data_IF_856679233874
#
_entry.id   IF_856679233874
#
_cell.length_a   1.000
_cell.length_b   1.000
_cell.length_c   1.000
_cell.angle_alpha   90.00
_cell.angle_beta   90.00
_cell.angle_gamma   90.00
#
_symmetry.space_group_name_H-M   'P 1'
#
loop_
_entity.id
_entity.type
_entity.pdbx_description
1 polymer ?
#
# COMPACT_ATOMS: atom_id res chain seq x y z
N UNK A 1 14.55 -12.24 -4.28
CA UNK A 1 13.88 -13.17 -3.44
C UNK A 1 13.99 -13.98 -2.66
N UNK A 2 15.33 -14.43 -2.43
CA UNK A 2 16.12 -15.72 -1.70
C UNK A 2 16.62 -14.68 -0.17
N UNK A 3 16.69 -13.73 -0.15
CA UNK A 3 16.60 -13.05 1.19
C UNK A 3 15.21 -12.99 2.11
N UNK A 4 14.42 -12.58 1.25
CA UNK A 4 13.17 -11.95 2.32
C UNK A 4 12.32 -13.12 2.29
N UNK A 5 12.01 -14.19 0.95
CA UNK A 5 11.08 -15.35 0.70
C UNK A 5 11.43 -16.38 2.10
N UNK A 6 10.29 -16.26 2.97
CA UNK A 6 10.31 -17.37 4.10
C UNK A 6 10.62 -17.14 5.15
N UNK A 7 11.24 -15.33 5.11
CA UNK A 7 11.93 -14.84 6.61
C UNK A 7 11.07 -14.63 7.15
N UNK A 8 11.36 -15.21 8.48
CA UNK A 8 10.70 -14.86 9.50
C UNK A 8 11.16 -14.23 11.32
N UNK A 9 12.70 -13.81 10.75
CA UNK A 9 13.52 -13.59 12.01
C UNK A 9 13.11 -12.06 12.91
N UNK A 10 11.91 -11.90 12.46
CA UNK A 10 11.66 -10.22 12.94
C UNK A 10 11.85 -10.09 14.36
N UNK A 11 11.90 -10.81 15.22
CA UNK A 11 12.48 -10.39 16.70
C UNK A 11 11.00 -10.42 17.73
N UNK A 12 9.96 -10.86 17.19
CA UNK A 12 8.45 -10.70 17.54
C UNK A 12 7.94 -12.04 17.45
N UNK A 13 7.58 -12.19 18.79
CA UNK A 13 7.04 -13.32 18.23
C UNK A 13 5.43 -14.15 17.58
N UNK A 14 5.71 -14.67 16.82
CA UNK A 14 4.59 -14.90 15.70
C UNK A 14 5.22 -15.54 14.65
N UNK A 15 4.24 -16.55 14.03
CA UNK A 15 4.73 -17.89 12.97
C UNK A 15 4.10 -16.99 11.94
N UNK A 16 4.78 -15.40 11.26
CA UNK A 16 4.22 -14.46 9.99
C UNK A 16 5.67 -15.07 9.27
N UNK A 17 5.45 -15.73 8.20
CA UNK A 17 6.76 -15.74 7.38
C UNK A 17 6.64 -14.49 6.06
N UNK A 18 7.46 -13.98 5.97
CA UNK A 18 7.57 -13.31 4.12
C UNK A 18 7.41 -13.87 3.34
N UNK A 19 6.47 -13.20 2.62
CA UNK A 19 6.16 -14.10 0.96
C UNK A 19 6.40 -12.51 0.25
N UNK A 20 7.26 -12.78 -0.81
CA UNK A 20 7.62 -12.15 -2.31
C UNK A 20 7.07 -12.81 -3.21
N UNK A 21 5.71 -11.71 -4.07
CA UNK A 21 5.76 -12.03 -5.04
C UNK A 21 5.66 -10.56 -6.39
N UNK A 22 5.24 -10.98 -7.23
CA UNK A 22 5.38 -10.06 -8.70
C UNK A 22 4.23 -9.23 -8.12
N UNK A 23 4.50 -8.07 -8.20
CA UNK A 23 3.15 -6.81 -8.05
C UNK A 23 2.62 -7.28 -9.25
N UNK A 24 1.20 -7.16 -8.97
CA UNK A 24 0.23 -7.30 -10.04
C UNK A 24 -1.07 -6.58 -9.96
N UNK A 25 -1.85 -5.63 -11.01
CA UNK A 25 -1.30 -5.66 -12.28
C UNK A 25 0.03 -4.78 -13.01
N UNK A 26 0.30 -3.99 -11.34
CA UNK A 26 1.11 -2.60 -12.12
C UNK A 26 2.54 -3.19 -11.66
N UNK A 27 3.57 -3.13 -12.65
CA UNK A 27 5.03 -3.45 -12.37
C UNK A 27 5.52 -1.65 -12.96
N UNK A 28 7.23 -1.74 -12.27
CA UNK A 28 7.64 -0.68 -12.52
C UNK A 28 7.52 1.08 -12.03
N UNK A 29 8.36 1.78 -11.85
CA UNK A 29 8.31 2.69 -11.47
C UNK A 29 7.00 3.71 -11.73
N UNK A 30 7.00 3.80 -13.41
CA UNK A 30 6.35 4.93 -14.25
C UNK A 30 4.96 4.26 -13.66
N UNK A 31 4.88 3.20 -13.57
CA UNK A 31 3.18 2.73 -13.83
C UNK A 31 2.86 2.84 -12.04
N UNK A 32 3.88 2.84 -11.23
CA UNK A 32 3.23 2.56 -9.41
C UNK A 32 2.97 4.28 -9.73
N UNK A 33 4.07 5.15 -9.99
CA UNK A 33 3.58 6.89 -9.63
C UNK A 33 2.34 7.42 -10.41
N UNK A 34 1.68 6.74 -11.79
CA UNK A 34 0.65 6.93 -12.07
C UNK A 34 -0.51 6.40 -11.41
N UNK A 35 -0.44 5.53 -11.09
CA UNK A 35 -1.66 4.68 -10.30
C UNK A 35 -1.72 5.30 -8.60
N UNK A 36 -0.47 6.29 -8.03
CA UNK A 36 -0.74 6.83 -6.90
C UNK A 36 -0.71 8.49 -6.84
N UNK A 37 -0.06 9.02 -8.21
CA UNK A 37 -0.63 10.48 -8.00
C UNK A 37 -1.87 10.73 -8.44
N UNK A 38 -2.31 9.93 -8.61
CA UNK A 38 -3.98 10.81 -8.75
C UNK A 38 -5.07 9.84 -7.34
N UNK A 39 -4.15 9.17 -6.52
CA UNK A 39 -5.14 8.08 -5.80
C UNK A 39 -5.24 9.27 -3.95
N UNK A 40 -6.37 8.54 -3.94
CA UNK A 40 -7.08 9.21 -2.72
C UNK A 40 -6.02 9.90 -1.44
N UNK A 41 -5.12 8.45 -1.15
CA UNK A 41 -3.59 8.56 -0.36
C UNK A 41 -2.75 9.57 -0.28
N UNK A 42 -2.96 10.40 -1.58
CA UNK A 42 -1.99 11.60 -2.02
C UNK A 42 -2.98 12.86 -1.90
N UNK A 43 -3.86 12.60 -1.20
CA UNK A 43 -4.78 14.10 -0.81
C UNK A 43 -4.26 14.63 0.40
N UNK A 44 -4.22 15.95 0.15
CA UNK A 44 -3.45 16.96 1.08
C UNK A 44 -3.80 16.64 2.87
N UNK A 45 -4.75 16.15 3.12
CA UNK A 45 -5.31 15.81 4.42
C UNK A 45 -4.69 14.56 5.02
N UNK A 46 -4.28 13.81 3.76
CA UNK A 46 -3.27 12.07 4.23
C UNK A 46 -2.33 12.79 5.22
N UNK A 47 -2.09 12.25 6.11
CA UNK A 47 -0.73 12.01 6.64
C UNK A 47 0.04 11.46 6.11
N UNK A 48 1.90 11.99 6.21
CA UNK A 48 2.68 12.29 5.38
C UNK A 48 3.51 10.39 5.21
N UNK A 49 3.43 10.20 6.63
CA UNK A 49 4.16 8.68 6.91
C UNK A 49 2.65 7.51 6.36
N UNK A 50 1.79 7.64 5.24
CA UNK A 50 0.91 7.15 4.48
C UNK A 50 1.02 7.44 3.13
N UNK A 51 1.81 8.40 2.88
CA UNK A 51 1.84 8.12 1.62
C UNK A 51 3.14 8.07 0.99
N UNK A 52 2.71 7.26 -0.29
CA UNK A 52 3.79 6.67 -1.08
C UNK A 52 4.47 7.48 -1.64
N UNK A 53 6.46 6.87 -1.13
CA UNK A 53 7.62 7.75 -1.42
C UNK A 53 8.47 7.32 -2.26
N UNK A 54 8.83 7.84 -3.07
CA UNK A 54 10.19 7.93 -4.16
C UNK A 54 11.40 7.82 -4.01
N UNK A 55 12.10 7.13 -4.10
CA UNK A 55 13.70 7.01 -4.01
C UNK A 55 14.38 7.26 -5.18
N UNK A 56 15.79 8.48 -5.23
CA UNK A 56 16.64 8.11 -6.86
C UNK A 56 18.10 7.79 -5.40
N UNK A 57 18.84 7.07 -6.18
CA UNK A 57 19.79 6.78 -5.81
C UNK A 57 19.86 6.90 -4.00
N UNK A 58 19.10 6.30 -3.24
CA UNK A 58 18.96 5.61 -2.15
C UNK A 58 18.33 6.80 -1.35
N UNK A 59 18.31 7.90 -1.57
CA UNK A 59 17.55 9.35 -0.92
C UNK A 59 16.10 9.93 -1.73
N UNK A 60 15.40 9.99 -0.50
CA UNK A 60 14.02 10.59 -0.87
C UNK A 60 14.04 11.66 -1.58
N UNK A 61 12.56 11.55 -2.64
CA UNK A 61 12.60 12.87 -3.66
C UNK A 61 11.27 13.07 -3.30
N UNK A 62 10.52 14.01 -3.80
CA UNK A 62 9.22 14.46 -4.02
C UNK A 62 8.58 13.52 -4.81
N UNK A 63 7.30 13.05 -4.42
CA UNK A 63 6.55 12.67 -5.43
C UNK A 63 6.09 13.09 -6.55
N UNK A 64 6.19 12.85 -7.50
CA UNK A 64 5.50 13.41 -9.01
C UNK A 64 3.69 13.84 -8.54
N UNK A 65 4.03 15.38 -8.69
CA UNK A 65 3.06 15.94 -8.80
C UNK A 65 1.28 15.01 -9.26
N UNK A 66 0.13 15.75 -8.38
CA UNK A 66 -1.02 14.79 -9.50
C UNK A 66 -1.00 15.60 -10.87
N UNK A 67 -2.02 15.15 -11.72
CA UNK A 67 -2.59 15.41 -12.76
C UNK A 67 -3.56 15.62 -12.80
N UNK A 68 -4.58 15.59 -11.46
CA UNK A 68 -6.00 15.68 -11.78
C UNK A 68 -6.19 15.82 -10.02
N UNK A 69 -7.41 16.63 -9.75
CA UNK A 69 -7.63 17.19 -8.80
C UNK A 69 -8.28 15.48 -7.80
N UNK A 70 -7.54 15.49 -6.59
CA UNK A 70 -7.41 14.42 -5.49
C UNK A 70 -8.69 14.53 -4.79
N UNK A 71 -9.21 13.47 -4.85
CA UNK A 71 -10.68 13.59 -4.17
C UNK A 71 -10.17 13.36 -2.52
N UNK A 72 -11.03 13.06 -1.27
CA UNK A 72 -10.52 13.08 -0.12
C UNK A 72 -11.18 11.05 0.19
N UNK A 73 -10.21 10.72 1.21
CA UNK A 73 -10.28 8.82 0.92
C UNK A 73 -11.81 9.15 1.73
N UNK A 74 -12.54 7.66 1.11
CA UNK A 74 -13.85 7.76 1.46
C UNK A 74 -13.32 7.03 3.17
N UNK A 75 -14.55 7.66 3.88
CA UNK A 75 -14.19 6.45 4.96
C UNK A 75 -15.43 5.43 4.94
N UNK A 76 -14.92 3.90 5.22
CA UNK A 76 -15.45 2.84 5.11
C UNK A 76 -16.57 2.75 6.37
N UNK A 77 -18.03 3.03 6.18
CA UNK A 77 -19.05 2.81 7.50
C UNK A 77 -18.45 1.03 7.23
N UNK A 78 -18.55 0.75 8.67
CA UNK A 78 -18.39 -0.56 8.74
C UNK A 78 -19.72 -1.22 8.29
N UNK A 79 -19.42 -1.56 7.54
CA UNK A 79 -20.69 -3.17 7.37
C UNK A 79 -20.75 -3.71 8.72
N UNK A 80 -22.21 -3.50 9.17
CA UNK A 80 -22.67 -4.13 11.09
C UNK A 80 -22.57 -5.78 9.91
N UNK A 81 -22.22 -6.23 11.18
CA UNK A 81 -22.16 -7.92 11.17
C UNK A 81 -23.86 -8.37 11.14
N UNK A 82 -23.90 -9.38 10.24
CA UNK A 82 -25.02 -9.64 9.36
C UNK A 82 -25.11 -10.80 8.91
N UNK A 83 -24.76 -11.83 9.17
CA UNK A 83 -24.83 -13.42 8.69
C UNK A 83 -24.81 -14.54 9.66
N UNK A 84 -25.57 -14.74 9.58
CA UNK A 84 -25.87 -15.75 11.03
C UNK A 84 -25.14 -17.49 10.23
N UNK A 85 -24.28 -18.43 11.24
CA UNK A 85 -24.79 -19.43 10.96
C UNK A 85 -25.06 -20.50 9.73
N UNK A 86 -24.53 -21.15 9.00
CA UNK A 86 -25.56 -22.64 8.12
C UNK A 86 -24.62 -23.33 7.90
N UNK A 87 -24.75 -24.47 9.32
CA UNK A 87 -23.85 -25.80 9.06
C UNK A 87 -24.21 -26.47 7.79
N UNK A 88 -23.83 -27.00 7.25
CA UNK A 88 -23.97 -28.60 6.54
C UNK A 88 -22.72 -29.09 5.83
#
# INVERSE_FOLDING_TARGET
MEVFQGYAGWGQEGDKSCEVSWAHPHQGLQEHVERYRNSPVMHPLTPEEYKPMVFANGQRVPFPAPTKAIRAPKLKTERNAGGAAADA
#
